data_IF_142025258609
#
_entry.id   IF_142025258609
#
_cell.length_a   1.000
_cell.length_b   1.000
_cell.length_c   1.000
_cell.angle_alpha   90.00
_cell.angle_beta   90.00
_cell.angle_gamma   90.00
#
_symmetry.space_group_name_H-M   'P 1'
#
loop_
_entity.id
_entity.type
_entity.pdbx_description
1 polymer ?
#
# COMPACT_ATOMS: atom_id res chain seq x y z
N UNK A 1 -6.48 -14.93 42.97
CA UNK A 1 -5.99 -15.13 41.55
C UNK A 1 -6.98 -13.97 40.97
N UNK A 2 -5.86 -13.10 40.83
CA UNK A 2 -6.63 -11.57 40.56
C UNK A 2 -7.11 -11.99 39.20
N UNK A 3 -8.87 -12.32 38.58
CA UNK A 3 -9.14 -11.79 37.23
C UNK A 3 -8.63 -10.31 36.97
N UNK A 4 -7.75 -10.24 36.07
CA UNK A 4 -7.91 -8.88 35.13
C UNK A 4 -9.03 -8.87 34.29
N UNK A 5 -9.71 -8.14 34.65
CA UNK A 5 -11.15 -7.74 34.07
C UNK A 5 -10.43 -7.14 33.02
N UNK A 6 -10.57 -7.58 31.62
CA UNK A 6 -9.96 -6.84 30.14
C UNK A 6 -11.17 -6.03 29.84
N UNK A 7 -11.48 -5.00 30.14
CA UNK A 7 -12.05 -4.04 29.64
C UNK A 7 -12.21 -4.06 28.36
N UNK A 8 -13.15 -4.27 27.77
CA UNK A 8 -13.64 -4.39 26.35
C UNK A 8 -14.09 -3.07 25.84
N UNK A 9 -13.44 -2.92 24.70
CA UNK A 9 -13.68 -1.67 24.18
C UNK A 9 -15.64 -1.35 24.18
N UNK A 10 -16.42 -1.95 24.34
CA UNK A 10 -17.88 -2.05 25.01
C UNK A 10 -17.90 -0.72 26.03
N UNK A 11 -17.04 -1.16 26.76
CA UNK A 11 -17.18 -0.69 28.56
C UNK A 11 -16.93 0.73 28.34
N UNK A 12 -16.04 1.51 27.66
CA UNK A 12 -15.63 3.33 27.73
C UNK A 12 -16.39 3.48 26.16
N UNK A 13 -16.89 5.20 26.17
CA UNK A 13 -17.02 5.58 25.38
C UNK A 13 -15.82 6.34 24.74
N UNK A 14 -14.72 6.87 25.76
CA UNK A 14 -13.47 7.28 25.25
C UNK A 14 -12.79 6.34 24.93
N UNK A 15 -12.50 5.17 24.81
CA UNK A 15 -11.93 3.91 24.29
C UNK A 15 -12.31 3.76 22.95
N UNK A 16 -13.68 3.85 22.96
CA UNK A 16 -14.29 3.76 21.39
C UNK A 16 -14.13 4.75 20.21
N UNK A 17 -14.15 6.05 21.22
CA UNK A 17 -13.73 7.44 19.98
C UNK A 17 -11.76 7.07 19.74
N UNK A 18 -11.01 6.92 21.01
CA UNK A 18 -9.71 6.92 20.70
C UNK A 18 -9.58 5.84 19.56
N UNK A 19 -10.02 4.71 19.53
CA UNK A 19 -10.08 3.57 18.74
C UNK A 19 -10.10 4.10 17.06
N UNK A 20 -11.56 4.66 16.84
CA UNK A 20 -12.19 5.38 15.89
C UNK A 20 -11.15 6.01 15.01
N UNK A 21 -10.68 7.32 15.98
CA UNK A 21 -9.38 8.44 15.95
C UNK A 21 -8.27 7.17 15.22
N UNK A 22 -7.56 6.62 15.69
CA UNK A 22 -6.73 5.60 14.92
C UNK A 22 -6.74 5.03 13.93
N UNK A 23 -7.88 4.45 13.80
CA UNK A 23 -8.56 3.75 12.56
C UNK A 23 -8.12 4.84 11.38
N UNK A 24 -8.78 5.98 11.66
CA UNK A 24 -9.27 6.97 10.73
C UNK A 24 -8.16 7.57 10.49
N UNK A 25 -7.27 8.19 11.38
CA UNK A 25 -6.06 8.61 11.39
C UNK A 25 -5.30 7.49 10.16
N UNK A 26 -5.04 6.09 10.41
CA UNK A 26 -4.42 4.90 9.34
C UNK A 26 -4.92 4.99 8.01
N UNK A 27 -6.30 5.05 8.02
CA UNK A 27 -7.02 5.70 6.81
C UNK A 27 -6.56 6.46 5.69
N UNK A 28 -6.16 7.42 6.09
CA UNK A 28 -5.97 8.82 5.70
C UNK A 28 -4.81 8.74 5.26
N UNK A 29 -3.97 8.30 5.87
CA UNK A 29 -2.37 7.97 5.63
C UNK A 29 -2.36 6.81 4.89
N UNK A 30 -2.83 6.09 4.62
CA UNK A 30 -2.95 4.65 3.69
C UNK A 30 -3.69 5.70 2.27
N UNK A 31 -4.03 6.32 2.19
CA UNK A 31 -4.91 7.04 1.17
C UNK A 31 -4.09 7.63 0.31
N UNK A 32 -3.66 8.73 1.49
CA UNK A 32 -2.29 9.60 1.26
C UNK A 32 -1.31 9.51 0.07
N UNK A 33 -0.60 7.95 0.83
CA UNK A 33 0.53 7.32 0.11
C UNK A 33 -0.05 6.62 -1.36
N UNK A 34 -1.35 6.10 -1.57
CA UNK A 34 -1.84 6.17 -2.58
C UNK A 34 -1.86 7.15 -3.60
N UNK A 35 -2.26 8.07 -2.96
CA UNK A 35 -2.49 9.32 -3.94
C UNK A 35 -1.52 10.28 -4.66
N UNK A 36 -0.31 10.05 -3.13
CA UNK A 36 0.85 11.17 -3.67
C UNK A 36 1.51 10.96 -5.00
N UNK A 37 1.41 9.37 -5.50
CA UNK A 37 2.19 9.22 -6.61
C UNK A 37 1.64 9.29 -8.24
N UNK A 38 0.26 10.26 -7.99
CA UNK A 38 -0.07 10.71 -8.94
C UNK A 38 0.07 12.31 -9.26
N UNK A 39 0.56 13.42 -8.45
CA UNK A 39 1.19 14.21 -8.57
C UNK A 39 2.42 14.45 -8.52
N UNK A 40 3.52 13.14 -8.72
CA UNK A 40 4.56 12.73 -9.15
C UNK A 40 4.71 12.23 -10.38
N UNK A 41 3.78 11.74 -11.54
CA UNK A 41 3.78 11.71 -12.37
C UNK A 41 4.96 12.75 -13.20
N UNK A 42 4.41 13.61 -13.96
CA UNK A 42 5.43 14.18 -14.45
C UNK A 42 6.96 14.10 -14.30
N UNK A 43 7.64 13.84 -12.50
CA UNK A 43 8.40 13.60 -12.19
C UNK A 43 9.70 12.46 -12.35
N UNK A 44 8.28 11.46 -12.31
CA UNK A 44 8.95 9.86 -12.46
C UNK A 44 8.92 9.76 -14.07
N UNK A 45 8.11 10.55 -15.55
CA UNK A 45 8.23 10.20 -16.36
C UNK A 45 9.47 11.88 -17.47
N UNK A 46 9.53 12.58 -16.74
CA UNK A 46 9.93 13.47 -17.12
C UNK A 46 11.84 13.56 -17.54
N UNK A 47 12.29 13.69 -18.55
CA UNK A 47 14.14 13.94 -18.43
C UNK A 47 14.18 14.51 -17.18
N UNK A 48 15.95 14.14 -17.04
CA UNK A 48 16.45 14.82 -15.85
C UNK A 48 16.67 16.30 -16.41
N UNK A 49 16.56 16.65 -17.58
CA UNK A 49 17.27 17.89 -17.96
C UNK A 49 15.85 18.67 -17.90
N UNK A 50 14.70 18.59 -17.81
CA UNK A 50 13.20 18.94 -17.34
C UNK A 50 12.90 19.34 -15.94
N UNK A 51 13.90 18.54 -15.00
CA UNK A 51 13.64 18.81 -13.53
C UNK A 51 13.41 17.67 -13.10
N UNK A 52 12.92 16.49 -13.99
CA UNK A 52 12.18 15.07 -13.60
C UNK A 52 13.54 14.55 -13.26
N UNK A 53 13.39 12.97 -12.28
CA UNK A 53 14.01 12.25 -11.78
C UNK A 53 14.71 11.25 -12.99
N UNK A 54 14.63 11.77 -13.94
CA UNK A 54 15.30 10.96 -14.95
C UNK A 54 15.55 9.49 -15.05
N UNK A 55 14.24 8.97 -14.23
CA UNK A 55 13.96 7.39 -14.69
C UNK A 55 13.72 6.93 -15.92
N UNK A 56 12.72 7.99 -16.89
CA UNK A 56 12.83 7.23 -18.14
C UNK A 56 11.54 6.47 -18.64
N UNK A 57 10.47 6.54 -17.72
CA UNK A 57 9.35 5.97 -17.16
C UNK A 57 8.19 7.02 -18.13
N UNK A 58 7.50 5.93 -19.68
CA UNK A 58 6.54 6.15 -20.21
C UNK A 58 5.63 6.28 -19.88
N UNK A 59 4.15 7.24 -20.12
CA UNK A 59 3.27 7.03 -19.31
C UNK A 59 2.45 5.75 -19.41
N UNK A 60 2.38 4.59 -19.95
CA UNK A 60 2.00 3.85 -20.32
C UNK A 60 2.50 3.05 -18.91
N UNK A 61 4.12 2.97 -18.64
CA UNK A 61 4.87 1.92 -17.90
C UNK A 61 4.13 3.16 -16.68
N UNK A 62 3.97 4.42 -16.31
CA UNK A 62 3.26 4.83 -15.05
C UNK A 62 1.54 4.60 -14.95
N UNK A 63 0.76 4.44 -16.08
CA UNK A 63 -0.15 3.88 -16.20
C UNK A 63 0.05 2.38 -15.28
N UNK A 64 0.37 1.28 -15.84
CA UNK A 64 1.38 0.12 -15.04
C UNK A 64 0.86 0.00 -14.10
N UNK A 65 2.04 0.76 -13.62
CA UNK A 65 2.11 0.64 -11.94
C UNK A 65 1.12 1.62 -11.32
N UNK A 66 0.07 2.53 -11.54
CA UNK A 66 -0.75 2.83 -11.07
C UNK A 66 -2.15 2.24 -10.96
N UNK A 67 -2.19 1.28 -11.59
CA UNK A 67 -3.38 -0.01 -11.96
C UNK A 67 -2.46 -1.31 -11.19
N UNK A 68 -1.40 -1.10 -10.74
CA UNK A 68 -1.18 -2.16 -10.17
C UNK A 68 -1.51 -2.20 -9.03
N UNK A 69 -1.93 -1.40 -7.78
CA UNK A 69 -2.35 -1.24 -6.84
C UNK A 69 -3.81 -1.95 -6.57
N UNK A 70 -4.66 -1.94 -7.57
CA UNK A 70 -6.20 -2.61 -7.45
C UNK A 70 -5.59 -3.99 -7.93
N UNK A 71 -4.71 -4.26 -8.55
CA UNK A 71 -4.66 -5.59 -9.27
C UNK A 71 -5.09 -6.97 -8.63
N UNK A 72 -4.22 -7.21 -7.44
CA UNK A 72 -4.68 -8.54 -6.23
C UNK A 72 -5.75 -8.23 -5.66
N UNK A 73 -6.78 -7.17 -5.42
CA UNK A 73 -8.00 -6.68 -5.25
C UNK A 73 -9.06 -7.20 -5.96
N UNK A 74 -9.13 -7.19 -7.44
CA UNK A 74 -9.51 -6.85 -8.35
C UNK A 74 -9.75 -8.50 -8.93
N UNK A 75 -8.59 -9.39 -8.79
CA UNK A 75 -8.54 -9.96 -9.46
C UNK A 75 -8.38 -11.50 -8.41
N UNK A 76 -7.72 -11.67 -7.00
CA UNK A 76 -8.11 -12.70 -6.42
C UNK A 76 -9.13 -12.35 -5.50
N UNK A 77 -9.66 -11.24 -5.98
CA UNK A 77 -11.25 -11.36 -4.93
C UNK A 77 -10.66 -10.68 -3.31
N UNK A 78 -9.80 -9.80 -3.21
CA UNK A 78 -9.35 -9.96 -2.07
C UNK A 78 -10.25 -9.21 -0.74
N UNK A 79 -10.85 -9.00 -1.47
CA UNK A 79 -12.30 -7.86 -0.86
C UNK A 79 -13.13 -8.97 -0.25
N UNK A 80 -13.39 -9.80 -0.45
CA UNK A 80 -14.29 -11.25 0.31
C UNK A 80 -12.58 -11.93 1.03
N UNK A 81 -11.94 -12.16 0.57
CA UNK A 81 -11.12 -12.74 1.42
C UNK A 81 -10.52 -12.23 2.48
N UNK A 82 -10.43 -10.81 2.46
CA UNK A 82 -10.24 -9.89 3.67
C UNK A 82 -11.44 -10.27 4.65
N UNK A 83 -12.40 -10.77 4.62
CA UNK A 83 -13.89 -10.16 5.14
C UNK A 83 -13.43 -11.63 5.79
N UNK A 84 -13.79 -12.72 5.39
CA UNK A 84 -13.05 -13.68 5.50
C UNK A 84 -11.65 -14.18 6.72
N UNK A 85 -11.16 -13.50 6.70
CA UNK A 85 -9.69 -13.66 7.50
C UNK A 85 -10.16 -12.83 8.66
N UNK A 86 -10.48 -11.35 8.40
CA UNK A 86 -11.44 -10.85 9.51
C UNK A 86 -12.28 -11.56 10.44
N UNK A 87 -12.50 -12.19 9.82
CA UNK A 87 -14.31 -13.19 10.59
C UNK A 87 -13.09 -14.26 11.24
N UNK A 88 -12.48 -14.83 11.04
CA UNK A 88 -11.90 -16.12 11.71
C UNK A 88 -10.36 -15.67 12.61
N UNK A 89 -9.89 -14.80 11.81
CA UNK A 89 -8.59 -14.40 12.96
C UNK A 89 -8.35 -13.02 13.56
N UNK A 90 -9.67 -12.38 13.82
CA UNK A 90 -9.80 -11.05 14.56
C UNK A 90 -9.64 -10.00 13.68
N UNK A 91 -10.09 -8.45 14.35
CA UNK A 91 -9.37 -7.46 13.99
C UNK A 91 -7.88 -7.25 14.22
N UNK A 92 -7.11 -7.69 14.99
CA UNK A 92 -5.96 -7.58 15.80
C UNK A 92 -5.25 -8.11 14.97
N UNK A 93 -5.11 -9.51 14.42
CA UNK A 93 -4.42 -10.45 13.46
C UNK A 93 -4.44 -9.38 12.01
N UNK A 94 -5.65 -9.47 11.10
CA UNK A 94 -5.78 -8.81 10.32
C UNK A 94 -5.10 -7.11 10.40
N UNK A 95 -5.17 -6.68 10.91
CA UNK A 95 -4.71 -5.08 11.19
C UNK A 95 -3.47 -5.22 11.15
N UNK A 96 -2.54 -6.02 11.85
CA UNK A 96 -1.37 -5.98 11.87
C UNK A 96 -0.77 -6.81 10.51
N UNK A 97 -1.24 -7.51 9.89
CA UNK A 97 -0.86 -8.29 8.39
C UNK A 97 -1.04 -7.05 7.48
N UNK A 98 -2.23 -6.52 7.50
CA UNK A 98 -2.25 -5.07 7.10
C UNK A 98 -1.08 -3.81 6.87
N UNK A 99 -1.23 -3.89 7.86
CA UNK A 99 0.40 -2.94 8.28
C UNK A 99 1.39 -3.43 8.06
N UNK A 100 1.41 -4.67 8.13
CA UNK A 100 2.98 -5.15 7.78
C UNK A 100 3.03 -5.46 5.68
N UNK A 101 2.20 -5.82 5.44
CA UNK A 101 1.90 -5.47 4.06
C UNK A 101 1.94 -4.30 3.57
N UNK A 102 1.24 -3.29 4.21
CA UNK A 102 1.41 -2.06 3.74
C UNK A 102 2.69 -1.46 3.84
N UNK A 103 3.20 -1.72 4.87
CA UNK A 103 5.00 -1.21 4.90
C UNK A 103 6.02 -2.11 4.26
N UNK A 104 5.82 -3.44 3.90
CA UNK A 104 6.72 -3.77 3.11
C UNK A 104 6.23 -3.51 1.63
N UNK A 105 5.13 -3.15 1.32
CA UNK A 105 4.56 -2.81 -0.52
C UNK A 105 5.69 -1.49 -0.10
N UNK A 106 5.45 -0.09 0.71
CA UNK A 106 5.84 0.48 0.60
C UNK A 106 7.54 0.73 0.55
N UNK A 107 8.29 -0.63 1.34
CA UNK A 107 9.95 -0.38 0.81
C UNK A 107 10.28 -0.76 -0.05
N UNK A 108 9.51 -2.08 -0.63
CA UNK A 108 10.04 -2.66 -2.07
C UNK A 108 9.75 -1.38 -3.00
N UNK A 109 8.48 -0.31 -3.10
CA UNK A 109 8.46 0.29 -4.26
C UNK A 109 9.61 1.75 -3.70
N UNK A 110 9.47 1.61 -2.44
CA UNK A 110 10.94 2.52 -2.34
C UNK A 110 12.18 2.32 -3.00
N UNK A 111 12.39 1.34 -2.61
CA UNK A 111 13.99 0.07 -3.05
C UNK A 111 13.59 0.30 -4.44
N UNK A 112 12.82 0.05 -5.64
CA UNK A 112 12.72 -0.26 -7.01
C UNK A 112 13.24 1.04 -7.68
N UNK A 113 12.59 1.72 -6.86
CA UNK A 113 12.33 3.69 -7.32
C UNK A 113 14.52 4.36 -7.20
N UNK A 114 15.16 3.51 -5.64
CA UNK A 114 16.27 3.74 -5.66
C UNK A 114 17.42 3.08 -6.35
N UNK A 115 17.25 2.71 -6.87
CA UNK A 115 18.04 1.03 -7.46
C UNK A 115 17.76 1.47 -9.17
N UNK A 116 19.00 1.95 -9.67
CA UNK A 116 18.73 1.76 -11.27
C UNK A 116 18.96 0.34 -11.62
N UNK A 117 17.95 -0.44 -11.93
CA UNK A 117 17.98 -1.91 -12.60
C UNK A 117 18.24 -1.73 -14.38
N UNK A 118 19.24 -2.24 -14.83
CA UNK A 118 19.43 -2.62 -16.13
C UNK A 118 18.11 -3.95 -16.64
N UNK A 119 17.35 -3.74 -17.46
CA UNK A 119 16.58 -5.47 -18.25
C UNK A 119 15.25 -4.45 -18.59
N UNK A 120 14.74 -5.17 -19.38
CA UNK A 120 13.26 -4.94 -19.68
C UNK A 120 13.09 -6.56 -19.46
N UNK A 121 11.54 -6.58 -18.71
CA UNK A 121 10.86 -7.84 -19.00
C UNK A 121 9.63 -7.45 -19.31
N UNK A 122 8.63 -8.04 -20.24
CA UNK A 122 7.61 -8.21 -20.80
C UNK A 122 7.09 -6.83 -21.77
N UNK A 123 8.22 -5.82 -22.08
CA UNK A 123 8.45 -4.61 -22.52
C UNK A 123 8.47 -3.66 -21.66
N UNK A 124 8.60 -3.98 -20.34
CA UNK A 124 8.79 -3.23 -19.26
C UNK A 124 9.95 -2.93 -18.84
N UNK A 125 10.23 -1.68 -18.61
CA UNK A 125 12.08 -1.56 -17.45
C UNK A 125 11.38 -2.60 -16.31
N UNK A 126 12.54 -3.02 -15.92
CA UNK A 126 12.81 -3.80 -14.38
C UNK A 126 12.42 -3.17 -13.44
N UNK A 127 12.69 -1.94 -13.08
CA UNK A 127 12.49 -0.87 -12.10
C UNK A 127 11.26 -0.56 -11.66
N UNK A 128 9.99 -0.71 -13.28
CA UNK A 128 8.59 -0.87 -12.82
C UNK A 128 8.29 -2.08 -12.60
N UNK A 129 8.54 -2.99 -12.79
CA UNK A 129 8.06 -4.72 -12.37
C UNK A 129 7.82 -4.57 -11.15
N UNK A 130 9.23 -4.21 -10.16
CA UNK A 130 9.23 -4.29 -8.93
C UNK A 130 8.50 -3.20 -8.40
N UNK A 131 8.49 -1.87 -8.85
CA UNK A 131 7.84 -1.00 -8.15
C UNK A 131 6.32 -1.00 -8.12
N UNK A 132 5.63 -1.98 -9.51
CA UNK A 132 4.52 -2.41 -9.41
C UNK A 132 4.08 -3.74 -8.45
N UNK A 133 5.04 -4.28 -8.27
CA UNK A 133 4.95 -5.61 -7.01
C UNK A 133 4.94 -5.05 -5.53
N UNK A 134 5.86 -4.08 -5.65
CA UNK A 134 5.19 -3.13 -4.20
C UNK A 134 3.93 -2.25 -3.80
N UNK A 135 3.94 -1.17 -4.98
CA UNK A 135 2.36 -1.12 -5.17
C UNK A 135 1.55 -1.74 -4.92
N UNK A 136 1.40 -3.18 -5.63
CA UNK A 136 -0.09 -4.73 -5.59
C UNK A 136 0.15 -5.05 -4.04
N UNK A 137 1.34 -5.06 -3.47
CA UNK A 137 1.32 -5.62 -2.27
C UNK A 137 1.41 -4.64 -1.38
N UNK A 138 1.36 -3.39 -1.14
CA UNK A 138 0.34 -2.40 -0.65
C UNK A 138 -0.71 -2.53 -0.39
N UNK A 139 -0.97 -2.33 -1.82
CA UNK A 139 -2.62 -2.48 -1.93
C UNK A 139 -3.68 -3.78 -1.71
N UNK A 140 -2.81 -4.84 -1.41
CA UNK A 140 -3.35 -6.08 -0.71
C UNK A 140 -3.36 -5.50 1.31
N UNK A 141 -2.54 -4.61 1.63
CA UNK A 141 -2.96 -4.05 2.90
C UNK A 141 -3.36 -3.15 3.28
N UNK A 142 -3.63 -2.37 2.26
CA UNK A 142 -4.85 -0.96 2.36
C UNK A 142 -6.63 -1.30 2.02
#
# INVERSE_FOLDING_TARGET
MVQQIQKKLSDSAAARWAALAIVSVTMMFAYFFTDVMSPLEPLLTAAKEDGGLGLGWTSDEYGFFSGSYGFFNVFLGLLFIGGIILDKFGIRFTGLMSTILMFGGALIKWWAVSNTFTGELFGYQMQVIWACLGFALYGVGA
#
